data_IF_016438139592
#
_entry.id   IF_016438139592
#
_cell.length_a   1.000
_cell.length_b   1.000
_cell.length_c   1.000
_cell.angle_alpha   90.00
_cell.angle_beta   90.00
_cell.angle_gamma   90.00
#
_symmetry.space_group_name_H-M   'P 1'
#
loop_
_entity.id
_entity.type
_entity.pdbx_description
1 polymer ?
#
# COMPACT_ATOMS: atom_id res chain seq x y z
N UNK A 1 -2.57 -4.30 0.42
CA UNK A 1 -1.45 -4.33 0.26
C UNK A 1 -1.02 -3.03 0.59
N UNK A 2 -1.94 -2.07 0.30
CA UNK A 2 -1.55 -0.62 1.17
C UNK A 2 -1.59 -0.45 2.55
N UNK A 3 -1.72 -1.54 3.28
CA UNK A 3 -1.48 -1.39 4.75
C UNK A 3 -0.25 -2.44 5.37
N UNK A 4 -0.54 -3.47 4.41
CA UNK A 4 0.61 -4.65 4.67
C UNK A 4 1.84 -4.27 4.38
N UNK A 5 2.22 -4.04 3.56
CA UNK A 5 3.59 -3.74 2.41
C UNK A 5 4.69 -2.31 3.35
N UNK A 6 3.71 -1.52 3.54
CA UNK A 6 4.30 -0.44 4.55
C UNK A 6 4.29 -1.29 5.99
N UNK A 7 3.81 -1.69 6.27
CA UNK A 7 4.05 -2.45 8.02
C UNK A 7 5.26 -3.12 8.19
N UNK A 8 5.01 -4.06 6.21
CA UNK A 8 6.66 -4.94 6.45
C UNK A 8 7.59 -4.36 6.41
N UNK A 9 7.48 -2.77 5.87
CA UNK A 9 8.76 -1.99 5.46
C UNK A 9 8.97 -1.29 6.56
N UNK A 10 8.24 -0.93 7.38
CA UNK A 10 8.50 -0.05 8.38
C UNK A 10 8.77 -1.05 9.79
N UNK A 11 9.03 -2.66 9.57
CA UNK A 11 9.76 -3.37 10.58
C UNK A 11 8.64 -3.88 11.45
N UNK A 12 7.26 -3.94 11.31
CA UNK A 12 6.93 -4.66 12.10
C UNK A 12 5.45 -5.17 11.38
N UNK A 13 5.91 -5.88 10.40
CA UNK A 13 4.84 -7.39 9.78
C UNK A 13 3.75 -7.24 10.60
N UNK A 14 2.77 -7.66 9.57
CA UNK A 14 1.26 -7.99 10.84
C UNK A 14 1.42 -9.40 11.32
N UNK A 15 0.51 -9.73 12.10
CA UNK A 15 0.61 -11.48 12.67
C UNK A 15 -0.43 -11.81 11.34
N UNK A 16 -1.38 -10.85 10.86
CA UNK A 16 -2.77 -11.85 10.00
C UNK A 16 -2.65 -10.68 8.57
N UNK A 17 -2.75 -11.01 7.73
CA UNK A 17 -3.03 -10.21 6.29
C UNK A 17 -4.32 -11.37 5.16
N UNK A 18 -4.62 -10.14 4.71
CA UNK A 18 -5.89 -10.87 3.31
C UNK A 18 -4.46 -10.91 2.70
N UNK A 19 -4.91 -11.90 1.40
CA UNK A 19 -4.29 -11.92 0.04
C UNK A 19 -4.41 -12.71 -0.85
N UNK A 20 -4.26 -13.23 -1.84
CA UNK A 20 -4.93 -14.11 -2.82
C UNK A 20 -4.79 -15.64 -2.94
N UNK A 21 -5.22 -16.28 -3.68
CA UNK A 21 -5.36 -17.77 -3.49
C UNK A 21 -5.03 -18.06 -5.44
N UNK A 22 -3.87 -18.67 -5.52
CA UNK A 22 -3.38 -19.24 -6.93
C UNK A 22 -4.47 -20.12 -7.05
N UNK A 23 -4.13 -20.77 -8.64
CA UNK A 23 -5.05 -22.01 -9.01
C UNK A 23 -4.81 -23.40 -8.37
N UNK A 24 -3.69 -23.23 -7.58
CA UNK A 24 -3.28 -24.36 -7.04
C UNK A 24 -3.24 -24.65 -5.37
N UNK A 25 -4.55 -23.74 -5.29
CA UNK A 25 -4.83 -23.47 -3.66
C UNK A 25 -3.98 -22.54 -2.27
N UNK A 26 -2.74 -22.20 -3.27
CA UNK A 26 -1.20 -21.78 -2.24
C UNK A 26 -2.32 -20.11 -2.62
N UNK A 27 -1.71 -19.71 -0.87
CA UNK A 27 -2.16 -18.49 -1.00
C UNK A 27 -0.56 -17.14 -0.96
N UNK A 28 -0.97 -16.35 -1.15
CA UNK A 28 0.09 -15.22 -1.85
C UNK A 28 -0.24 -13.46 -1.06
N UNK A 29 0.76 -13.15 -0.71
CA UNK A 29 0.54 -11.30 -0.53
C UNK A 29 1.00 -10.24 -1.59
N UNK A 30 -0.05 -10.97 -3.18
CA UNK A 30 -0.02 -10.29 -4.20
C UNK A 30 1.56 -9.95 -4.50
N UNK A 31 2.48 -8.30 -4.21
CA UNK A 31 3.15 -7.78 -4.50
C UNK A 31 4.58 -8.05 -3.74
N UNK A 32 4.10 -8.55 -2.61
CA UNK A 32 4.66 -8.43 -1.12
C UNK A 32 5.76 -8.95 -1.69
N UNK A 33 6.25 -10.38 -2.16
CA UNK A 33 7.09 -11.15 -1.77
C UNK A 33 8.31 -10.83 -2.90
N UNK A 34 7.39 -10.05 -3.95
CA UNK A 34 8.43 -9.35 -4.83
C UNK A 34 9.21 -8.12 -4.86
N UNK A 35 8.32 -7.03 -3.78
CA UNK A 35 8.96 -5.98 -3.19
C UNK A 35 9.72 -5.98 -1.95
N UNK A 36 9.14 -7.18 -0.81
CA UNK A 36 9.90 -6.93 0.72
C UNK A 36 10.39 -8.36 0.84
N UNK A 37 10.26 -9.08 -0.29
CA UNK A 37 10.91 -10.91 0.12
C UNK A 37 10.06 -11.26 0.77
N UNK A 38 9.11 -11.15 1.13
CA UNK A 38 7.88 -11.77 2.67
C UNK A 38 6.78 -11.77 2.06
N UNK A 39 6.57 -13.27 2.16
CA UNK A 39 5.28 -14.16 1.43
C UNK A 39 4.52 -14.65 2.98
N UNK A 40 3.39 -15.34 2.64
CA UNK A 40 2.97 -16.17 3.68
C UNK A 40 4.00 -17.24 3.71
N UNK A 41 4.47 -17.91 2.62
CA UNK A 41 4.88 -19.04 2.82
C UNK A 41 6.30 -19.05 4.09
N UNK A 42 7.19 -17.91 3.76
CA UNK A 42 8.00 -17.62 4.40
C UNK A 42 8.36 -16.45 5.51
N UNK A 43 7.22 -16.36 5.95
CA UNK A 43 6.67 -15.44 6.92
C UNK A 43 5.39 -16.32 7.80
N UNK A 44 6.12 -15.64 9.24
CA UNK A 44 4.70 -16.08 10.31
C UNK A 44 3.36 -15.62 9.75
N UNK A 45 3.06 -14.36 8.55
CA UNK A 45 2.19 -13.87 8.73
C UNK A 45 1.03 -14.92 8.35
N UNK A 46 -0.16 -14.87 8.84
CA UNK A 46 -1.46 -15.88 8.72
C UNK A 46 -2.56 -14.83 7.37
N UNK A 47 -2.92 -16.16 6.61
CA UNK A 47 -4.00 -15.80 5.87
C UNK A 47 -4.90 -15.63 6.32
N UNK A 48 -5.86 -14.61 6.26
CA UNK A 48 -7.43 -14.55 6.51
C UNK A 48 -8.36 -13.86 5.99
N UNK A 49 -7.92 -14.33 4.29
CA UNK A 49 -9.04 -14.46 3.11
C UNK A 49 -8.65 -13.64 2.20
N UNK A 50 -9.50 -13.48 1.35
CA UNK A 50 -9.07 -12.51 0.12
C UNK A 50 -9.81 -11.34 0.25
N UNK A 51 -10.76 -10.96 -0.53
CA UNK A 51 -12.06 -10.07 -0.92
C UNK A 51 -13.20 -10.16 0.88
N UNK A 52 -13.14 -11.24 0.60
CA UNK A 52 -13.63 -11.79 2.16
C UNK A 52 -13.11 -12.16 3.22
N UNK A 53 -13.39 -11.98 3.99
CA UNK A 53 -12.31 -11.70 5.18
C UNK A 53 -13.19 -13.08 6.61
N UNK A 54 -12.32 -13.62 6.56
CA UNK A 54 -12.10 -14.77 7.57
C UNK A 54 -12.29 -14.02 8.81
N UNK A 55 -13.85 -13.75 9.60
CA UNK A 55 -13.28 -13.20 10.84
C UNK A 55 -13.20 -14.28 12.08
N UNK A 56 -13.49 -15.63 12.18
CA UNK A 56 -12.92 -16.56 12.78
C UNK A 56 -11.14 -16.77 12.72
N UNK A 57 -10.89 -16.68 11.69
CA UNK A 57 -9.30 -16.44 11.36
C UNK A 57 -8.50 -15.64 11.82
N UNK A 58 -9.47 -14.63 11.80
CA UNK A 58 -8.84 -12.72 12.03
C UNK A 58 -8.55 -13.33 14.38
N UNK A 59 -10.04 -13.58 14.97
CA UNK A 59 -10.07 -13.75 16.04
C UNK A 59 -8.98 -14.66 16.68
N UNK A 60 -8.52 -16.10 15.67
CA UNK A 60 -7.53 -17.05 16.01
C UNK A 60 -6.45 -16.39 15.97
N UNK A 61 -5.98 -15.15 14.87
CA UNK A 61 -4.77 -14.21 15.08
C UNK A 61 -4.40 -13.69 16.19
N UNK A 62 -5.33 -13.46 16.97
CA UNK A 62 -5.04 -13.00 18.52
C UNK A 62 -4.52 -11.59 18.43
N UNK A 63 -4.95 -10.66 17.12
CA UNK A 63 -4.64 -9.44 17.03
C UNK A 63 -4.57 -8.05 18.21
N UNK A 64 -3.33 -7.54 18.44
CA UNK A 64 -3.35 -6.23 19.29
C UNK A 64 -4.80 -5.35 18.94
N UNK A 65 -4.56 -4.77 17.62
CA UNK A 65 -4.91 -3.59 16.62
C UNK A 65 -5.10 -4.55 15.23
N UNK A 66 -6.46 -3.86 14.89
CA UNK A 66 -6.80 -4.16 13.50
C UNK A 66 -6.79 -2.90 12.71
N UNK A 67 -6.10 -3.04 11.75
CA UNK A 67 -5.82 -2.00 10.62
C UNK A 67 -7.07 -2.35 9.15
N UNK A 68 -8.13 -1.77 9.30
CA UNK A 68 -9.13 -1.97 7.85
C UNK A 68 -9.00 -0.94 6.63
N UNK A 69 -9.68 -0.62 5.95
CA UNK A 69 -9.99 0.05 4.95
C UNK A 69 -11.55 0.58 4.88
N UNK A 70 -12.09 1.70 4.46
CA UNK A 70 -13.64 1.86 4.10
C UNK A 70 -14.08 0.93 3.24
N UNK A 71 -13.43 0.50 2.66
CA UNK A 71 -14.02 0.26 1.31
C UNK A 71 -13.80 -1.33 1.89
N UNK A 72 -13.99 -2.04 2.57
CA UNK A 72 -14.25 -3.36 2.82
C UNK A 72 -15.53 -3.83 3.42
N UNK A 73 -16.27 -5.07 2.82
CA UNK A 73 -17.17 -5.63 2.86
C UNK A 73 -17.39 -5.64 4.95
N UNK A 74 -16.37 -5.99 5.41
CA UNK A 74 -16.24 -6.21 6.85
C UNK A 74 -16.65 -4.88 7.76
N UNK A 75 -17.96 -4.85 8.38
CA UNK A 75 -18.28 -3.75 9.42
C UNK A 75 -17.53 -3.09 10.62
N UNK A 76 -16.81 -2.36 10.40
CA UNK A 76 -15.93 -2.05 11.62
C UNK A 76 -16.53 -2.86 13.19
N UNK A 77 -17.81 -2.49 13.14
CA UNK A 77 -18.09 -2.79 14.65
C UNK A 77 -18.32 -4.26 15.06
N UNK A 78 -17.90 -4.77 13.71
CA UNK A 78 -17.81 -6.79 13.71
C UNK A 78 -16.41 -6.97 14.40
N UNK A 79 -15.62 -6.13 13.72
CA UNK A 79 -14.17 -6.18 14.13
C UNK A 79 -13.87 -6.32 15.50
N UNK A 80 -14.42 -4.60 15.85
CA UNK A 80 -13.61 -4.30 16.79
C UNK A 80 -14.61 -5.12 18.46
N UNK A 81 -15.09 -6.11 18.09
CA UNK A 81 -15.53 -7.40 18.82
C UNK A 81 -14.34 -8.11 19.40
N UNK A 82 -13.44 -8.08 18.67
CA UNK A 82 -12.43 -8.64 18.43
C UNK A 82 -10.81 -8.05 19.25
N UNK A 83 -10.78 -6.91 18.54
CA UNK A 83 -9.02 -6.04 19.29
C UNK A 83 -10.01 -4.72 18.68
N UNK A 84 -9.18 -3.33 19.15
CA UNK A 84 -9.24 -1.76 18.66
C UNK A 84 -9.17 -2.05 17.09
N UNK A 85 -10.16 -1.35 16.56
CA UNK A 85 -9.83 -1.66 15.15
C UNK A 85 -9.64 0.16 14.73
N UNK A 86 -8.82 0.06 13.52
CA UNK A 86 -8.67 1.61 12.76
C UNK A 86 -8.72 1.48 11.63
N UNK A 87 -9.39 2.36 10.94
CA UNK A 87 -10.18 2.35 9.52
C UNK A 87 -9.31 3.69 8.37
N UNK A 88 -8.61 3.15 8.14
CA UNK A 88 -7.32 3.94 7.05
C UNK A 88 -7.67 4.03 5.83
N UNK A 89 -8.30 5.57 5.20
CA UNK A 89 -8.41 5.41 3.73
C UNK A 89 -6.96 5.66 2.77
N UNK A 90 -6.73 4.75 2.18
CA UNK A 90 -5.87 4.66 1.29
C UNK A 90 -5.98 5.77 0.10
N UNK A 91 -6.99 6.07 -0.62
CA UNK A 91 -6.69 7.55 -1.22
C UNK A 91 -6.97 8.86 -0.48
N UNK A 92 -6.55 8.64 0.62
CA UNK A 92 -6.78 10.24 1.91
C UNK A 92 -5.12 10.33 2.02
N UNK A 93 -4.46 11.36 1.22
CA UNK A 93 -3.01 11.69 1.09
C UNK A 93 -2.25 10.72 0.57
N UNK A 94 -2.79 9.38 -0.06
CA UNK A 94 -2.27 8.54 -0.95
C UNK A 94 -1.04 7.78 0.09
N UNK A 95 -0.03 7.25 -0.63
CA UNK A 95 1.51 6.28 0.46
C UNK A 95 1.85 7.35 1.06
N UNK A 96 2.31 8.25 1.27
CA UNK A 96 3.16 8.75 2.04
C UNK A 96 2.02 8.97 3.57
N UNK A 97 0.68 9.50 3.45
CA UNK A 97 0.08 9.43 4.43
C UNK A 97 -0.34 8.21 5.34
N UNK A 98 -0.19 7.13 4.27
CA UNK A 98 -0.43 6.07 5.29
C UNK A 98 0.81 5.61 6.12
N UNK A 99 1.94 5.22 5.43
CA UNK A 99 3.28 5.42 6.15
C UNK A 99 3.20 6.35 7.35
N UNK A 100 2.52 7.39 7.62
CA UNK A 100 3.00 7.98 8.06
C UNK A 100 2.27 7.40 9.33
N UNK A 101 0.79 7.39 9.05
CA UNK A 101 -0.23 7.19 10.38
C UNK A 101 0.09 5.41 10.78
N UNK A 102 0.36 4.64 9.56
CA UNK A 102 1.11 3.45 10.82
C UNK A 102 2.21 4.02 11.41
N UNK A 103 3.28 4.60 10.97
CA UNK A 103 4.56 4.78 11.51
C UNK A 103 4.19 5.64 12.78
N UNK A 104 3.29 6.39 13.18
CA UNK A 104 2.12 6.81 14.50
C UNK A 104 2.01 5.67 15.26
N UNK A 105 1.04 5.15 14.67
CA UNK A 105 0.52 3.83 15.04
C UNK A 105 1.24 2.51 15.77
N UNK A 106 2.40 2.33 15.24
CA UNK A 106 3.72 1.74 15.45
C UNK A 106 4.81 1.74 16.13
N UNK A 107 4.86 3.32 16.61
CA UNK A 107 5.94 3.90 16.49
C UNK A 107 7.49 3.52 16.28
N UNK A 108 6.64 3.45 14.91
CA UNK A 108 8.54 3.10 14.06
C UNK A 108 8.83 4.61 13.22
N UNK A 109 8.63 5.75 13.78
CA UNK A 109 8.81 6.99 13.17
C UNK A 109 10.38 6.89 12.91
N UNK A 110 11.45 6.18 13.43
CA UNK A 110 12.61 6.67 13.30
C UNK A 110 13.11 5.28 11.89
N UNK A 111 12.11 4.67 11.81
CA UNK A 111 12.37 4.04 10.49
C UNK A 111 11.75 4.59 9.31
N UNK A 112 10.35 5.13 9.17
CA UNK A 112 9.84 5.90 8.11
C UNK A 112 10.70 7.13 7.63
N UNK A 113 11.06 7.91 8.90
CA UNK A 113 12.67 8.62 8.34
C UNK A 113 13.58 8.03 7.61
N UNK A 114 13.78 6.86 7.83
CA UNK A 114 14.65 6.42 6.72
C UNK A 114 14.18 6.21 5.44
N UNK A 115 13.63 6.02 5.54
CA UNK A 115 12.62 5.34 3.85
C UNK A 115 12.29 6.45 3.10
N UNK A 116 11.78 7.46 3.82
CA UNK A 116 11.78 9.27 3.31
C UNK A 116 12.97 9.61 2.82
N UNK A 117 13.97 9.69 3.76
CA UNK A 117 14.84 9.99 3.56
C UNK A 117 15.74 9.19 2.30
N UNK A 118 15.62 7.86 2.21
CA UNK A 118 15.75 6.95 1.05
C UNK A 118 15.39 6.99 -0.34
N UNK A 119 13.90 7.38 -0.21
CA UNK A 119 13.00 7.67 -1.45
C UNK A 119 13.08 9.48 -1.69
N UNK A 120 13.56 10.19 -1.33
CA UNK A 120 14.01 11.64 -1.70
C UNK A 120 15.76 11.61 -2.37
N UNK A 121 16.33 10.65 -1.87
CA UNK A 121 17.78 10.12 -2.69
C UNK A 121 17.42 9.50 -3.85
N UNK A 122 16.55 8.85 -4.25
CA UNK A 122 16.16 8.28 -5.48
C UNK A 122 15.26 9.23 -6.29
N UNK A 123 14.36 10.24 -5.93
CA UNK A 123 14.19 11.40 -6.53
C UNK A 123 15.07 11.73 -7.26
N UNK A 124 16.10 12.44 -6.61
CA UNK A 124 17.38 13.56 -6.47
C UNK A 124 18.12 12.58 -7.76
N UNK A 125 18.46 11.24 -7.45
CA UNK A 125 19.06 10.50 -8.20
C UNK A 125 19.04 10.55 -10.20
N UNK A 126 17.30 10.39 -9.89
CA UNK A 126 16.88 10.34 -11.21
C UNK A 126 16.90 11.59 -11.55
N UNK A 127 16.48 13.07 -11.00
CA UNK A 127 16.51 14.17 -11.40
C UNK A 127 17.96 14.44 -11.82
N UNK A 128 19.09 13.95 -11.57
CA UNK A 128 20.59 14.20 -11.92
C UNK A 128 21.02 13.52 -13.20
N UNK A 129 20.00 12.23 -13.34
CA UNK A 129 20.19 11.19 -14.55
C UNK A 129 19.87 12.38 -15.74
N UNK A 130 18.28 12.45 -15.67
CA UNK A 130 17.87 13.35 -16.75
C UNK A 130 16.96 14.43 -16.34
N UNK A 131 16.70 15.67 -16.71
CA UNK A 131 16.03 16.58 -16.77
C UNK A 131 14.73 16.55 -17.07
N UNK A 132 14.09 15.94 -16.13
CA UNK A 132 12.73 15.41 -16.14
C UNK A 132 11.74 16.63 -16.57
N UNK A 133 12.10 17.98 -16.27
CA UNK A 133 11.21 18.95 -16.27
C UNK A 133 10.78 19.30 -18.11
N UNK A 134 11.31 18.67 -18.89
CA UNK A 134 11.59 18.48 -19.98
C UNK A 134 10.69 17.67 -20.63
N UNK A 135 10.73 16.48 -20.21
CA UNK A 135 9.59 15.00 -20.67
C UNK A 135 7.93 15.38 -20.12
N UNK A 136 7.40 15.27 -20.77
CA UNK A 136 6.10 15.25 -20.40
C UNK A 136 4.90 13.54 -20.56
N UNK A 137 4.81 13.31 -19.47
CA UNK A 137 4.32 11.63 -19.16
C UNK A 137 2.90 12.15 -19.42
N UNK A 138 2.07 10.66 -19.82
CA UNK A 138 1.02 10.10 -19.03
C UNK A 138 0.95 8.93 -18.89
N UNK A 139 0.20 8.92 -17.92
CA UNK A 139 -0.21 7.32 -17.63
C UNK A 139 -1.25 6.40 -17.58
N UNK A 140 -0.94 5.63 -18.32
CA UNK A 140 -1.96 4.98 -18.81
C UNK A 140 -2.73 3.43 -18.51
N UNK A 141 -3.44 3.55 -18.18
CA UNK A 141 -4.18 2.00 -17.89
C UNK A 141 -5.27 1.40 -18.92
N UNK A 142 -4.81 0.26 -19.60
CA UNK A 142 -6.16 -0.63 -20.30
C UNK A 142 -6.56 -1.38 -18.88
N UNK A 143 -8.15 -1.29 -18.89
CA UNK A 143 -8.77 -2.15 -17.92
C UNK A 143 -10.33 -2.86 -18.65
N UNK A 144 -10.63 -3.65 -18.72
CA UNK A 144 -12.07 -3.91 -19.35
C UNK A 144 -12.21 -3.98 -20.80
N UNK A 145 -11.35 -4.03 -21.87
CA UNK A 145 -11.12 -2.90 -22.69
C UNK A 145 -11.88 -1.35 -22.68
N UNK A 146 -11.35 -0.55 -22.06
CA UNK A 146 -11.48 0.80 -22.05
C UNK A 146 -9.98 1.16 -21.36
N UNK A 147 -9.25 2.20 -22.37
CA UNK A 147 -7.74 2.93 -21.72
C UNK A 147 -8.29 4.31 -21.06
N UNK A 148 -7.96 4.22 -19.76
CA UNK A 148 -8.03 5.19 -18.90
C UNK A 148 -6.71 6.34 -18.78
N UNK A 149 -6.53 7.38 -19.13
CA UNK A 149 -5.87 8.15 -18.96
C UNK A 149 -6.17 8.53 -17.57
N UNK A 150 -4.93 8.54 -16.59
CA UNK A 150 -4.85 8.70 -15.18
C UNK A 150 -3.85 10.17 -14.86
N UNK A 151 -4.74 11.17 -13.84
CA UNK A 151 -4.44 12.33 -13.50
C UNK A 151 -3.35 12.03 -12.37
N UNK A 152 -3.56 11.14 -11.44
CA UNK A 152 -2.77 10.69 -10.36
C UNK A 152 -3.02 8.89 -10.05
N UNK A 153 -2.10 8.76 -10.50
CA UNK A 153 -2.25 6.89 -10.55
C UNK A 153 -1.61 5.83 -9.05
N UNK A 154 -2.05 6.57 -8.08
CA UNK A 154 -1.79 5.83 -6.56
C UNK A 154 -0.06 6.61 -6.59
N UNK A 155 0.88 5.35 -6.03
CA UNK A 155 2.10 5.86 -6.20
C UNK A 155 2.85 6.46 -7.23
N UNK A 156 2.86 6.01 -8.17
CA UNK A 156 2.97 6.28 -9.48
C UNK A 156 2.63 8.11 -10.10
N UNK A 157 1.84 8.02 -9.93
CA UNK A 157 1.76 9.41 -10.16
C UNK A 157 2.74 10.56 -9.06
N UNK A 158 2.15 10.04 -7.76
CA UNK A 158 3.47 10.76 -6.99
C UNK A 158 4.55 10.88 -7.39
N UNK A 159 5.16 9.57 -7.33
CA UNK A 159 6.70 9.42 -7.89
C UNK A 159 7.11 10.30 -8.76
N UNK A 160 6.15 10.35 -9.93
CA UNK A 160 6.21 11.19 -11.51
C UNK A 160 6.23 12.60 -10.65
N UNK A 161 5.31 13.02 -10.40
CA UNK A 161 5.19 14.90 -9.69
C UNK A 161 6.55 15.24 -9.16
N UNK A 162 7.04 14.22 -8.06
CA UNK A 162 7.99 14.54 -6.99
C UNK A 162 9.19 14.48 -8.07
N UNK A 163 9.55 13.88 -9.04
CA UNK A 163 10.49 13.80 -10.03
C UNK A 163 10.29 15.04 -11.00
N UNK A 164 9.04 15.75 -10.49
CA UNK A 164 9.50 16.61 -11.66
C UNK A 164 9.11 16.82 -13.12
N UNK A 165 8.42 15.76 -13.21
CA UNK A 165 7.65 15.46 -14.62
C UNK A 165 6.55 16.44 -14.93
N UNK A 166 6.72 16.73 -15.98
CA UNK A 166 4.95 17.81 -16.83
C UNK A 166 4.26 16.46 -16.95
N UNK A 167 2.67 17.18 -16.98
CA UNK A 167 1.62 16.19 -17.69
C UNK A 167 1.34 16.98 -19.11
N UNK A 168 0.09 16.39 -19.39
CA UNK A 168 -0.69 16.79 -20.69
C UNK A 168 -1.68 17.88 -19.90
N UNK A 169 -2.00 19.37 -20.79
CA UNK A 169 -2.94 20.26 -19.88
C UNK A 169 -4.39 19.37 -19.05
N UNK A 170 -4.73 18.67 -20.64
CA UNK A 170 -6.10 18.07 -20.37
C UNK A 170 -6.17 16.92 -19.17
N UNK A 171 -4.90 16.09 -18.97
CA UNK A 171 -4.72 15.76 -17.63
C UNK A 171 -4.52 16.77 -16.24
N UNK A 172 -3.64 17.80 -16.27
CA UNK A 172 -3.69 18.50 -15.17
C UNK A 172 -5.12 18.85 -14.95
N UNK A 173 -6.11 19.14 -15.49
CA UNK A 173 -7.30 19.77 -15.25
C UNK A 173 -8.69 18.84 -14.62
N UNK A 174 -8.09 17.50 -14.79
CA UNK A 174 -8.92 16.76 -14.28
C UNK A 174 -8.78 16.52 -12.90
#
# INVERSE_FOLDING_TARGET
LDITIPLIELGVPPVASHGRTRPDGSHFLRASGMLTGIDFDNSSIKFIGTADIDIEAIAAAKPDLIITEPTRNTPVEQLEKIAPTVSIDHLDGGAPEIYRKLAQLTGTQARLNILERRYQEQIMALKATIDTRKITVSVIQANQGKINAMHSYHSLGRVLRDAGFTFPPLIESI
#
